data_IF_950835471947
#
_entry.id   IF_950835471947
#
_cell.length_a   1.000
_cell.length_b   1.000
_cell.length_c   1.000
_cell.angle_alpha   90.00
_cell.angle_beta   90.00
_cell.angle_gamma   90.00
#
_symmetry.space_group_name_H-M   'P 1'
#
loop_
_entity.id
_entity.type
_entity.pdbx_description
1 polymer ?
#
# COMPACT_ATOMS: atom_id res chain seq x y z
N UNK A 1 9.24 78.38 -11.84
CA UNK A 1 8.99 77.23 -12.56
C UNK A 1 9.35 76.39 -11.48
N UNK A 2 8.10 75.81 -10.77
CA UNK A 2 8.34 74.49 -9.64
C UNK A 2 7.95 73.21 -10.79
N UNK A 3 8.69 72.03 -10.81
CA UNK A 3 8.00 70.85 -11.20
C UNK A 3 7.53 69.91 -10.74
N UNK A 4 6.62 69.76 -10.51
CA UNK A 4 5.98 68.78 -9.79
C UNK A 4 6.30 67.24 -10.22
N UNK A 5 6.88 66.78 -9.57
CA UNK A 5 6.53 65.21 -9.94
C UNK A 5 5.76 64.33 -9.09
N UNK A 6 4.90 64.11 -10.14
CA UNK A 6 3.51 62.66 -10.35
C UNK A 6 4.40 61.60 -9.54
N UNK A 7 4.12 60.93 -8.78
CA UNK A 7 4.11 59.83 -8.19
C UNK A 7 3.40 58.54 -9.09
N UNK A 8 3.86 58.10 -9.67
CA UNK A 8 3.08 56.97 -10.66
C UNK A 8 2.52 55.84 -10.19
N UNK A 9 1.59 54.88 -10.34
CA UNK A 9 0.63 54.33 -10.61
C UNK A 9 1.16 52.86 -10.05
N UNK A 10 2.61 52.53 -9.47
CA UNK A 10 2.65 50.86 -9.61
C UNK A 10 2.72 50.37 -7.93
N UNK A 11 1.82 50.93 -7.32
CA UNK A 11 1.61 50.30 -5.95
C UNK A 11 0.27 49.75 -6.26
N UNK A 12 -0.82 50.42 -7.10
CA UNK A 12 -2.30 49.56 -7.59
C UNK A 12 -2.32 48.56 -8.43
N UNK A 13 -0.95 48.53 -9.11
CA UNK A 13 -0.69 47.45 -10.30
C UNK A 13 -0.20 46.24 -9.33
N UNK A 14 0.74 46.34 -8.40
CA UNK A 14 0.81 45.28 -7.36
C UNK A 14 0.24 44.67 -6.96
N UNK A 15 -0.78 45.09 -5.69
CA UNK A 15 -1.78 45.06 -4.89
C UNK A 15 -3.28 44.55 -5.77
N UNK A 16 -3.30 44.68 -7.31
CA UNK A 16 -4.63 44.04 -8.40
C UNK A 16 -3.80 42.69 -8.62
N UNK A 17 -2.48 42.29 -9.22
CA UNK A 17 -1.89 41.21 -9.36
C UNK A 17 -2.00 40.29 -7.77
N UNK A 18 -1.78 41.05 -6.69
CA UNK A 18 -1.73 39.78 -5.59
C UNK A 18 -3.34 39.54 -5.38
N UNK A 19 -4.15 40.10 -6.05
CA UNK A 19 -5.17 40.06 -5.32
C UNK A 19 -5.96 39.23 -6.33
N UNK A 20 -5.39 39.08 -7.41
CA UNK A 20 -5.97 38.18 -8.89
C UNK A 20 -5.34 36.65 -8.26
N UNK A 21 -3.89 36.71 -7.96
CA UNK A 21 -3.29 35.43 -7.61
C UNK A 21 -3.93 35.10 -6.67
N UNK A 22 -4.63 35.74 -5.66
CA UNK A 22 -4.97 35.24 -4.11
C UNK A 22 -6.62 35.06 -4.84
N UNK A 23 -7.30 35.27 -5.56
CA UNK A 23 -8.78 34.88 -5.90
C UNK A 23 -8.57 33.53 -7.17
N UNK A 24 -7.68 33.74 -8.15
CA UNK A 24 -7.41 32.60 -8.68
C UNK A 24 -6.94 31.16 -7.94
N UNK A 25 -6.42 31.41 -7.13
CA UNK A 25 -5.68 30.11 -5.88
C UNK A 25 -6.43 29.75 -5.03
N UNK A 26 -7.48 30.76 -4.30
CA UNK A 26 -8.67 30.17 -3.66
C UNK A 26 -9.66 29.63 -4.21
N UNK A 27 -10.28 29.74 -5.83
CA UNK A 27 -10.51 29.42 -6.66
C UNK A 27 -9.77 27.54 -7.27
N UNK A 28 -8.88 27.85 -6.92
CA UNK A 28 -7.68 26.38 -7.46
C UNK A 28 -7.79 25.42 -5.70
N UNK A 29 -8.50 26.02 -4.79
CA UNK A 29 -8.56 25.56 -3.64
C UNK A 29 -10.11 24.76 -3.64
N UNK A 30 -11.05 25.80 -4.12
CA UNK A 30 -12.61 25.19 -4.52
C UNK A 30 -13.19 24.32 -6.01
N UNK A 31 -11.99 24.57 -6.71
CA UNK A 31 -12.60 24.00 -8.06
C UNK A 31 -11.86 22.75 -8.69
N UNK A 32 -10.80 22.22 -7.58
CA UNK A 32 -10.00 21.10 -8.39
C UNK A 32 -10.98 19.85 -7.52
N UNK A 33 -11.54 18.99 -8.45
CA UNK A 33 -12.18 17.72 -8.37
C UNK A 33 -12.81 17.67 -7.21
N UNK A 34 -14.09 17.65 -6.11
CA UNK A 34 -14.01 17.37 -5.10
C UNK A 34 -14.21 15.63 -5.32
N UNK A 35 -12.73 15.34 -4.18
CA UNK A 35 -13.16 14.08 -3.85
C UNK A 35 -14.27 13.84 -3.48
N UNK A 36 -15.05 12.91 -4.28
CA UNK A 36 -16.31 12.37 -3.74
C UNK A 36 -15.81 10.96 -3.15
N UNK A 37 -15.67 11.19 -1.71
CA UNK A 37 -15.30 9.98 -0.69
C UNK A 37 -14.68 8.60 -0.49
N UNK A 38 -13.72 8.80 -2.14
CA UNK A 38 -12.54 8.01 -2.07
C UNK A 38 -11.39 8.57 -3.10
N UNK A 39 -9.85 7.84 -2.64
CA UNK A 39 -8.86 8.25 -2.79
C UNK A 39 -8.55 7.98 -4.95
N UNK A 40 -8.35 8.68 -5.72
CA UNK A 40 -8.39 8.49 -7.33
C UNK A 40 -7.09 9.04 -7.49
N UNK A 41 -6.14 8.62 -8.33
CA UNK A 41 -5.67 9.11 -9.06
C UNK A 41 -5.60 10.62 -10.12
N UNK A 42 -5.35 11.80 -8.95
CA UNK A 42 -4.91 12.80 -10.37
C UNK A 42 -4.06 12.88 -11.44
N UNK A 43 -4.69 12.70 -12.74
CA UNK A 43 -3.86 12.38 -14.00
C UNK A 43 -3.13 13.60 -14.68
N UNK A 44 -2.13 13.62 -15.23
CA UNK A 44 -1.25 14.35 -15.73
C UNK A 44 -1.40 13.77 -17.02
N UNK A 45 -2.49 13.76 -17.48
CA UNK A 45 -2.54 13.51 -19.44
C UNK A 45 -2.28 12.21 -19.76
N UNK A 46 -1.52 11.80 -20.43
CA UNK A 46 -0.33 10.50 -20.65
C UNK A 46 0.61 10.32 -19.74
N UNK A 47 1.18 11.27 -18.70
CA UNK A 47 2.38 11.59 -18.25
C UNK A 47 2.52 10.39 -16.74
N UNK A 48 1.51 10.22 -16.41
CA UNK A 48 1.11 9.54 -15.20
C UNK A 48 0.07 10.14 -14.59
N UNK A 49 0.17 10.23 -13.08
CA UNK A 49 -0.69 10.65 -12.08
C UNK A 49 0.18 10.58 -11.02
N UNK A 50 -0.54 11.37 -9.62
CA UNK A 50 -0.46 11.61 -8.30
C UNK A 50 -2.00 11.04 -8.00
N UNK A 51 -1.68 10.21 -6.28
CA UNK A 51 -2.41 9.55 -5.38
C UNK A 51 -2.88 10.04 -4.02
N UNK A 52 -1.94 9.98 -3.41
CA UNK A 52 -1.94 10.63 -1.57
C UNK A 52 -0.82 11.14 -1.12
N UNK A 53 -0.86 11.93 -0.32
CA UNK A 53 0.04 12.95 0.17
C UNK A 53 0.44 12.94 1.75
N UNK A 54 1.43 12.93 1.89
CA UNK A 54 1.43 12.16 3.59
C UNK A 54 3.03 13.53 4.32
N UNK A 55 2.56 13.69 4.88
CA UNK A 55 3.51 14.21 6.25
C UNK A 55 4.68 13.50 6.93
N UNK A 56 5.72 13.69 6.16
CA UNK A 56 6.69 12.87 7.02
C UNK A 56 7.81 13.77 7.70
N UNK A 57 7.59 14.04 9.16
CA UNK A 57 8.14 14.38 9.79
C UNK A 57 9.32 13.67 10.92
N UNK A 58 9.33 12.55 10.51
CA UNK A 58 10.51 11.61 11.20
C UNK A 58 12.00 11.96 11.56
N UNK A 59 12.21 12.87 10.60
CA UNK A 59 13.50 13.19 10.37
C UNK A 59 13.73 14.78 10.78
N UNK A 60 13.32 15.28 11.98
CA UNK A 60 12.70 16.59 12.71
C UNK A 60 13.64 18.19 11.53
N UNK A 61 14.78 17.78 11.76
CA UNK A 61 15.46 18.42 10.39
C UNK A 61 15.33 18.91 8.86
N UNK A 62 14.42 17.79 8.87
CA UNK A 62 14.24 17.89 6.80
C UNK A 62 12.76 17.16 7.07
N UNK A 63 11.88 17.89 7.65
CA UNK A 63 10.36 17.35 7.18
C UNK A 63 9.95 17.63 5.49
N UNK A 64 9.16 16.81 5.36
CA UNK A 64 8.73 16.85 3.82
C UNK A 64 7.56 16.35 3.77
N UNK A 65 6.35 16.61 2.14
CA UNK A 65 5.51 16.17 2.23
C UNK A 65 5.78 15.16 1.07
N UNK A 66 5.41 13.69 1.13
CA UNK A 66 6.06 12.56 0.16
C UNK A 66 4.27 12.36 -0.03
N UNK A 67 4.53 12.21 -1.50
CA UNK A 67 3.17 12.12 -2.59
C UNK A 67 3.38 11.06 -3.23
N UNK A 68 2.96 10.01 -3.06
CA UNK A 68 2.77 8.56 -3.94
C UNK A 68 2.24 9.18 -5.63
N UNK A 69 3.00 8.53 -6.34
CA UNK A 69 2.69 8.69 -7.52
C UNK A 69 3.33 7.83 -8.16
N UNK A 70 2.73 7.38 -9.80
CA UNK A 70 3.28 6.78 -10.98
C UNK A 70 3.59 7.94 -12.00
N UNK A 71 4.49 8.30 -12.38
CA UNK A 71 4.78 9.65 -13.62
C UNK A 71 6.06 9.30 -14.46
N UNK A 72 6.08 10.23 -15.67
CA UNK A 72 7.20 9.73 -16.83
C UNK A 72 8.43 10.49 -15.93
N UNK A 73 9.49 10.08 -16.34
CA UNK A 73 10.78 10.32 -15.87
C UNK A 73 11.23 12.47 -16.06
N UNK A 74 10.88 13.02 -17.21
CA UNK A 74 10.87 14.32 -17.73
C UNK A 74 10.13 15.45 -17.01
N UNK A 75 9.10 14.90 -15.80
CA UNK A 75 8.14 15.68 -15.39
C UNK A 75 8.91 16.73 -14.47
N UNK A 76 8.40 18.20 -14.39
CA UNK A 76 8.65 19.23 -13.47
C UNK A 76 7.78 19.14 -12.42
N UNK A 77 7.76 19.51 -11.07
CA UNK A 77 6.77 19.62 -10.32
C UNK A 77 7.09 20.73 -9.25
N UNK A 78 6.46 21.54 -9.22
CA UNK A 78 6.28 22.49 -8.37
C UNK A 78 5.11 22.49 -7.02
N UNK A 79 5.53 22.60 -5.80
CA UNK A 79 4.94 21.71 -4.83
C UNK A 79 4.29 23.43 -3.78
N UNK A 80 3.00 23.66 -4.16
CA UNK A 80 2.32 24.56 -3.56
C UNK A 80 1.48 24.37 -2.13
N UNK A 81 2.43 24.23 -1.27
CA UNK A 81 2.32 23.93 0.00
C UNK A 81 0.94 24.87 1.06
N UNK A 82 0.26 24.55 1.83
CA UNK A 82 -1.03 25.51 2.63
C UNK A 82 -0.82 24.88 3.67
N UNK A 83 -0.62 26.05 4.46
CA UNK A 83 -0.55 25.61 6.45
C UNK A 83 -1.76 26.67 6.81
N UNK A 84 -1.89 26.22 8.15
CA UNK A 84 -2.71 27.56 9.12
C UNK A 84 -1.59 27.99 9.99
N UNK A 85 -1.11 29.32 9.98
CA UNK A 85 -0.48 29.64 11.01
C UNK A 85 -1.25 29.36 12.60
N UNK A 86 -0.47 29.68 13.48
CA UNK A 86 -1.04 29.75 15.40
C UNK A 86 -2.34 30.95 15.41
N UNK A 87 -1.99 31.99 14.57
CA UNK A 87 -3.50 32.88 14.42
C UNK A 87 -4.33 32.31 13.31
N UNK A 88 -4.03 31.63 12.50
CA UNK A 88 -5.39 31.39 11.72
C UNK A 88 -5.56 31.95 10.39
N UNK A 89 -4.20 32.88 10.23
CA UNK A 89 -3.50 33.26 9.02
C UNK A 89 -3.35 31.69 8.15
N UNK A 90 -3.39 32.47 6.31
CA UNK A 90 -2.89 30.96 5.64
C UNK A 90 -1.39 31.38 5.53
N UNK A 91 -0.41 30.14 5.77
CA UNK A 91 1.15 30.26 4.94
C UNK A 91 0.64 29.38 4.15
N UNK A 92 1.38 30.01 2.88
CA UNK A 92 2.29 29.39 1.92
C UNK A 92 3.23 29.12 1.53
N UNK A 93 3.61 28.05 1.03
CA UNK A 93 5.22 27.78 0.63
C UNK A 93 5.79 26.86 -0.62
N UNK A 94 5.94 27.69 -1.72
CA UNK A 94 6.35 27.28 -2.89
C UNK A 94 7.78 26.70 -3.14
N UNK A 95 7.84 25.45 -3.19
CA UNK A 95 9.31 24.77 -3.89
C UNK A 95 8.98 23.84 -4.63
N UNK A 96 10.22 23.90 -5.34
CA UNK A 96 10.65 22.36 -6.62
C UNK A 96 10.85 21.54 -5.72
N UNK A 97 9.18 20.42 -6.68
CA UNK A 97 9.87 18.89 -5.61
C UNK A 97 11.39 18.09 -5.67
N UNK A 98 11.25 17.12 -5.38
CA UNK A 98 12.10 16.16 -5.63
C UNK A 98 11.41 14.90 -6.13
N UNK A 99 11.61 14.15 -7.07
CA UNK A 99 11.52 12.81 -7.74
C UNK A 99 12.55 12.04 -6.98
N UNK A 100 11.64 11.06 -6.75
CA UNK A 100 12.47 9.94 -6.07
C UNK A 100 11.72 8.41 -6.71
N UNK A 101 12.44 8.07 -7.65
CA UNK A 101 12.12 6.67 -8.68
C UNK A 101 12.27 5.14 -7.51
N UNK A 102 10.65 4.17 -7.10
CA UNK A 102 10.95 3.29 -6.10
C UNK A 102 11.78 2.09 -7.13
N UNK A 103 12.61 2.64 -8.16
CA UNK A 103 12.88 1.79 -8.85
C UNK A 103 14.44 1.19 -9.20
N UNK A 104 14.57 0.15 -8.52
CA UNK A 104 16.43 -0.33 -8.34
C UNK A 104 17.27 -0.51 -9.77
N UNK A 105 16.84 -0.85 -10.73
CA UNK A 105 17.07 -1.17 -12.02
C UNK A 105 17.22 0.69 -12.97
N UNK A 106 18.76 0.48 -13.20
CA UNK A 106 18.99 2.18 -14.27
C UNK A 106 17.83 1.97 -14.94
N UNK A 107 16.61 2.98 -14.85
CA UNK A 107 15.74 3.21 -16.41
C UNK A 107 16.40 3.38 -17.13
N UNK A 108 15.97 2.22 -18.19
CA UNK A 108 16.86 2.02 -19.86
C UNK A 108 16.10 4.00 -20.04
N UNK A 109 17.23 4.28 -21.09
CA UNK A 109 16.89 5.64 -21.29
C UNK A 109 15.50 6.22 -21.98
N UNK A 110 14.48 5.73 -21.70
CA UNK A 110 13.06 5.48 -21.82
C UNK A 110 12.45 6.81 -21.36
N UNK A 111 12.37 8.13 -21.55
CA UNK A 111 11.69 8.56 -21.04
C UNK A 111 10.47 8.80 -20.75
N UNK A 112 10.03 8.11 -21.74
CA UNK A 112 8.31 7.71 -21.70
C UNK A 112 7.67 6.59 -21.30
N UNK A 113 8.66 5.87 -20.27
CA UNK A 113 7.65 4.90 -19.44
C UNK A 113 7.40 5.37 -17.62
N UNK A 114 6.23 5.02 -17.75
CA UNK A 114 5.72 5.11 -16.00
C UNK A 114 6.30 3.98 -14.98
N UNK A 115 6.65 5.53 -13.95
CA UNK A 115 7.28 4.47 -12.83
C UNK A 115 6.94 5.02 -11.67
N UNK A 116 6.84 3.95 -10.68
CA UNK A 116 6.32 4.49 -9.18
C UNK A 116 7.64 5.04 -8.58
N UNK A 117 6.97 6.38 -8.01
CA UNK A 117 7.88 7.28 -7.56
C UNK A 117 6.96 8.43 -6.46
N UNK A 118 8.01 8.84 -5.90
CA UNK A 118 7.68 9.44 -4.77
C UNK A 118 8.22 11.10 -4.93
N UNK A 119 7.13 12.00 -5.16
CA UNK A 119 6.90 13.45 -5.10
C UNK A 119 7.63 13.58 -3.80
N UNK A 120 8.78 14.38 -3.48
CA UNK A 120 9.20 15.19 -2.19
C UNK A 120 8.93 16.31 -2.15
N UNK A 121 8.07 17.23 -1.68
CA UNK A 121 8.05 18.66 -1.39
C UNK A 121 8.60 19.33 0.19
N UNK A 122 9.99 19.68 -0.20
CA UNK A 122 10.88 20.24 1.30
C UNK A 122 9.66 20.87 1.99
N UNK A 123 9.28 20.65 3.38
CA UNK A 123 8.47 21.66 4.34
C UNK A 123 10.02 22.60 4.85
N UNK A 124 9.43 23.52 4.91
CA UNK A 124 10.59 24.59 6.01
C UNK A 124 10.48 24.24 7.27
N UNK A 125 12.10 24.56 7.66
CA UNK A 125 11.95 24.27 8.92
C UNK A 125 11.49 25.51 10.31
N UNK A 126 10.65 25.04 11.07
CA UNK A 126 9.95 25.80 11.84
C UNK A 126 9.03 26.74 11.27
N UNK A 127 8.31 25.62 10.09
CA UNK A 127 7.00 26.02 9.47
C UNK A 127 5.82 25.77 9.96
N UNK A 128 4.90 26.14 10.13
CA UNK A 128 4.15 25.56 10.57
C UNK A 128 3.13 24.03 9.53
N UNK A 129 2.73 22.79 9.84
CA UNK A 129 2.69 21.66 8.81
C UNK A 129 1.60 21.79 7.95
N UNK A 130 2.00 21.97 6.46
CA UNK A 130 1.05 21.73 5.54
C UNK A 130 -0.26 20.64 5.77
N UNK A 131 -1.44 21.02 5.30
CA UNK A 131 -2.51 20.78 5.73
C UNK A 131 -3.43 20.16 4.21
N UNK A 132 -2.49 20.91 3.20
CA UNK A 132 -2.98 20.87 1.57
C UNK A 132 -1.68 20.93 1.14
N UNK A 133 -1.38 20.63 -0.49
CA UNK A 133 -0.73 20.85 -1.27
C UNK A 133 -1.28 20.87 -2.63
N UNK A 134 -0.86 21.86 -3.32
CA UNK A 134 -0.95 21.77 -5.13
C UNK A 134 0.05 21.64 -5.84
N UNK A 135 0.34 21.06 -6.83
CA UNK A 135 0.86 21.07 -7.72
C UNK A 135 0.64 21.28 -9.43
N UNK A 136 2.01 22.02 -9.05
CA UNK A 136 1.76 22.79 -10.90
C UNK A 136 3.38 22.51 -11.51
N UNK A 137 3.12 22.41 -12.80
CA UNK A 137 4.54 22.20 -13.75
C UNK A 137 5.85 23.86 -13.49
N UNK A 138 5.54 24.53 -13.36
CA UNK A 138 6.10 25.84 -13.19
C UNK A 138 5.32 26.78 -12.33
N UNK A 139 6.03 27.53 -11.44
CA UNK A 139 6.36 28.35 -10.58
C UNK A 139 5.14 28.74 -10.48
N UNK A 140 4.29 29.41 -11.67
CA UNK A 140 3.46 30.27 -11.26
C UNK A 140 2.34 29.53 -12.80
N UNK A 141 2.61 28.41 -12.92
CA UNK A 141 1.37 28.04 -13.53
C UNK A 141 0.67 26.92 -13.38
N UNK A 142 -0.63 26.76 -14.03
CA UNK A 142 -1.76 26.09 -13.71
C UNK A 142 -1.63 24.72 -12.78
N UNK A 143 -2.41 24.56 -12.00
CA UNK A 143 -3.00 23.45 -11.06
C UNK A 143 -2.60 22.29 -11.79
N UNK A 144 -2.05 21.06 -11.63
CA UNK A 144 -2.09 19.91 -12.03
C UNK A 144 -2.73 19.01 -10.99
N UNK A 145 -2.53 19.19 -10.10
CA UNK A 145 -3.02 18.16 -8.59
C UNK A 145 -3.36 19.28 -6.99
N UNK A 146 -4.21 18.50 -6.62
CA UNK A 146 -4.39 18.86 -5.35
C UNK A 146 -4.87 17.68 -4.59
N UNK A 147 -4.11 18.27 -3.04
CA UNK A 147 -3.68 16.82 -2.24
C UNK A 147 -4.30 17.36 -0.95
N UNK A 148 -5.25 16.80 0.14
CA UNK A 148 -5.06 16.63 1.75
C UNK A 148 -3.83 16.00 2.07
N UNK A 149 -3.17 16.95 2.50
CA UNK A 149 -2.26 16.29 3.63
C UNK A 149 -2.44 14.88 4.41
N UNK A 150 -2.57 14.08 4.46
CA UNK A 150 -2.43 12.98 5.45
C UNK A 150 -1.31 13.08 6.26
N UNK A 151 -1.38 12.38 8.22
CA UNK A 151 -0.33 12.17 8.71
C UNK A 151 -0.03 13.39 9.61
N UNK A 152 -0.40 14.56 9.13
CA UNK A 152 -0.65 16.03 9.79
C UNK A 152 -0.74 16.00 11.37
N UNK A 153 -1.04 15.00 11.88
CA UNK A 153 -1.56 14.92 13.35
C UNK A 153 -0.81 13.77 13.77
N UNK A 154 -0.81 13.13 15.58
CA UNK A 154 -0.41 12.24 16.25
C UNK A 154 -1.48 11.69 15.84
N UNK A 155 -1.58 10.40 15.03
CA UNK A 155 -2.51 9.11 14.87
C UNK A 155 -2.46 8.36 16.06
N UNK A 156 -3.38 7.28 16.90
CA UNK A 156 -3.22 7.01 18.02
C UNK A 156 -3.07 5.62 17.69
N UNK A 157 -1.94 4.52 18.03
CA UNK A 157 -2.23 3.27 17.36
C UNK A 157 -3.88 2.43 17.30
N UNK A 158 -3.99 2.22 16.02
CA UNK A 158 -5.46 1.62 16.04
C UNK A 158 -5.37 -0.21 15.93
N UNK A 159 -3.93 -0.42 15.23
CA UNK A 159 -4.15 -1.53 14.87
C UNK A 159 -2.53 -2.38 15.59
N UNK A 160 -2.44 -3.41 15.40
CA UNK A 160 -0.88 -4.35 15.93
C UNK A 160 -0.93 -4.81 14.40
N UNK A 161 -1.27 -5.03 13.69
CA UNK A 161 -1.17 -5.75 12.62
C UNK A 161 -1.58 -5.23 11.60
N UNK A 162 -1.62 -4.36 10.40
CA UNK A 162 -1.86 -3.94 9.23
C UNK A 162 -1.92 -5.21 8.12
N UNK A 163 -2.81 -5.36 7.56
CA UNK A 163 -2.32 -6.48 6.30
C UNK A 163 -2.66 -5.53 4.81
N UNK A 164 -1.20 -5.50 4.27
CA UNK A 164 -1.63 -4.70 3.05
C UNK A 164 -1.24 -5.49 1.32
N UNK A 165 -2.39 -5.82 1.01
CA UNK A 165 -2.16 -6.37 -0.62
C UNK A 165 -0.84 -5.53 -1.22
N UNK A 166 -0.40 -6.43 -1.54
CA UNK A 166 1.07 -5.54 -2.54
C UNK A 166 1.42 -5.34 -3.82
N UNK A 167 0.07 -5.55 -4.20
CA UNK A 167 -0.26 -5.35 -5.83
C UNK A 167 -1.87 -5.15 -5.93
N UNK A 168 -2.98 -3.98 -6.29
CA UNK A 168 -3.86 -3.91 -6.95
C UNK A 168 -4.90 -5.09 -7.68
N UNK A 169 -5.78 -5.22 -7.21
CA UNK A 169 -6.27 -6.47 -7.74
C UNK A 169 -6.24 -6.55 -9.26
N UNK A 170 -5.73 -7.03 -9.83
CA UNK A 170 -5.47 -7.06 -11.41
C UNK A 170 -5.72 -8.55 -12.23
N UNK A 171 -6.60 -9.00 -12.88
CA UNK A 171 -7.16 -9.83 -13.66
C UNK A 171 -7.45 -10.96 -13.07
N UNK A 172 -8.06 -10.60 -11.54
CA UNK A 172 -8.98 -11.65 -10.99
C UNK A 172 -10.32 -11.03 -10.68
N UNK A 173 -11.28 -12.69 -10.96
CA UNK A 173 -12.26 -12.16 -11.04
C UNK A 173 -13.12 -12.88 -10.12
N UNK A 174 -14.57 -12.87 -10.22
CA UNK A 174 -15.38 -13.36 -9.15
C UNK A 174 -15.07 -14.62 -8.40
N UNK A 175 -14.53 -15.31 -9.77
CA UNK A 175 -14.09 -17.06 -9.14
C UNK A 175 -12.75 -17.11 -7.85
N UNK A 176 -12.58 -15.75 -8.28
CA UNK A 176 -11.40 -15.52 -7.28
C UNK A 176 -11.60 -15.21 -5.60
N UNK A 177 -13.04 -14.78 -5.69
CA UNK A 177 -13.55 -14.47 -4.30
C UNK A 177 -13.53 -15.29 -2.91
N UNK A 178 -13.97 -16.40 -3.21
CA UNK A 178 -13.46 -17.37 -1.87
C UNK A 178 -11.87 -17.59 -1.70
N UNK A 179 -10.52 -16.87 -2.71
CA UNK A 179 -9.41 -17.52 -2.40
C UNK A 179 -8.85 -15.85 -1.92
N UNK A 180 -9.21 -14.89 -1.55
CA UNK A 180 -9.46 -13.54 -1.13
C UNK A 180 -9.87 -13.71 0.10
N UNK A 181 -11.19 -14.27 0.01
CA UNK A 181 -11.62 -14.39 1.98
C UNK A 181 -10.51 -15.53 2.96
N UNK A 182 -10.75 -16.63 1.77
CA UNK A 182 -9.34 -17.91 2.72
C UNK A 182 -8.03 -16.81 2.88
N UNK A 183 -8.30 -15.67 2.11
CA UNK A 183 -6.50 -14.99 2.33
C UNK A 183 -6.78 -14.10 3.94
N UNK A 184 -7.74 -13.17 3.97
CA UNK A 184 -8.25 -12.73 4.26
C UNK A 184 -8.08 -13.69 5.96
N UNK A 185 -9.36 -14.55 6.37
CA UNK A 185 -9.00 -15.51 7.20
C UNK A 185 -8.66 -16.15 8.12
N UNK A 186 -7.26 -16.63 6.76
CA UNK A 186 -5.56 -17.40 7.55
C UNK A 186 -4.93 -16.20 8.03
N UNK A 187 -4.80 -14.75 7.18
CA UNK A 187 -3.95 -14.43 8.04
C UNK A 187 -4.21 -13.94 9.35
N UNK A 188 -5.35 -13.16 9.33
CA UNK A 188 -6.37 -13.20 10.12
C UNK A 188 -6.25 -13.69 11.56
N UNK A 189 -6.54 -15.24 11.83
CA UNK A 189 -5.82 -16.36 12.47
C UNK A 189 -4.51 -16.26 12.96
N UNK A 190 -3.62 -15.17 12.36
CA UNK A 190 -2.06 -15.02 12.23
C UNK A 190 -1.81 -13.82 13.15
N UNK A 191 -3.10 -13.30 13.43
CA UNK A 191 -2.70 -12.11 13.72
C UNK A 191 -3.23 -10.66 13.18
N UNK A 192 -3.69 -10.78 12.08
CA UNK A 192 -4.11 -9.62 11.16
C UNK A 192 -5.48 -9.14 11.42
N UNK A 193 -4.74 -7.77 12.16
CA UNK A 193 -6.15 -7.25 12.40
C UNK A 193 -7.02 -6.80 11.52
N UNK A 194 -6.34 -5.83 10.27
CA UNK A 194 -7.19 -4.78 9.41
C UNK A 194 -6.27 -4.90 7.92
N UNK A 195 -6.98 -5.37 7.64
CA UNK A 195 -6.71 -5.71 5.82
C UNK A 195 -6.92 -4.39 5.13
N UNK A 196 -5.90 -4.41 3.85
CA UNK A 196 -5.82 -3.43 2.92
C UNK A 196 -5.82 -3.61 1.42
N UNK A 197 -6.70 -3.49 0.78
CA UNK A 197 -7.21 -3.33 -1.02
C UNK A 197 -7.17 -2.67 -1.52
N UNK A 198 -6.28 -2.80 -2.81
CA UNK A 198 -6.40 -1.84 -3.90
C UNK A 198 -7.12 -2.56 -5.09
N UNK A 199 -8.06 -2.06 -5.19
CA UNK A 199 -9.12 -2.11 -6.68
C UNK A 199 -8.84 -1.53 -7.99
N UNK A 200 -8.75 -2.17 -9.48
CA UNK A 200 -8.31 -1.44 -10.52
C UNK A 200 -10.49 -0.86 -10.72
N UNK A 201 -10.78 -0.28 -11.74
CA UNK A 201 -12.01 -0.43 -12.25
C UNK A 201 -12.47 -1.46 -12.97
N UNK A 202 -11.21 -2.49 -13.32
CA UNK A 202 -11.56 -3.96 -13.89
C UNK A 202 -12.20 -4.72 -12.61
N UNK A 203 -11.80 -4.49 -11.61
CA UNK A 203 -12.37 -5.33 -10.63
C UNK A 203 -13.29 -5.09 -9.44
N UNK A 204 -13.61 -3.90 -9.68
CA UNK A 204 -14.65 -3.28 -8.81
C UNK A 204 -15.92 -4.31 -8.36
N UNK A 205 -16.27 -4.81 -9.27
CA UNK A 205 -17.40 -5.92 -8.95
C UNK A 205 -16.97 -6.99 -7.32
N UNK A 206 -15.63 -7.20 -7.72
CA UNK A 206 -14.85 -7.55 -6.03
C UNK A 206 -15.65 -7.14 -5.19
N UNK A 207 -15.48 -5.88 -5.11
CA UNK A 207 -15.99 -5.12 -3.63
C UNK A 207 -17.04 -5.64 -3.31
N UNK A 208 -18.24 -5.80 -4.26
CA UNK A 208 -19.67 -6.07 -3.75
C UNK A 208 -19.25 -7.40 -2.73
N UNK A 209 -19.04 -8.01 -2.70
CA UNK A 209 -18.62 -9.41 -2.44
C UNK A 209 -17.41 -9.30 -0.84
N UNK A 210 -16.47 -8.07 -1.04
CA UNK A 210 -16.13 -7.99 0.30
C UNK A 210 -16.66 -6.74 1.40
N UNK A 211 -18.00 -6.16 0.84
CA UNK A 211 -18.21 -5.01 1.32
C UNK A 211 -18.84 -5.18 2.85
N UNK A 212 -19.56 -6.68 3.13
CA UNK A 212 -19.57 -6.75 4.43
C UNK A 212 -18.25 -6.83 5.27
N UNK A 213 -17.21 -6.84 4.53
CA UNK A 213 -15.78 -6.95 5.38
C UNK A 213 -15.52 -5.47 5.77
N UNK A 214 -15.74 -4.75 4.65
CA UNK A 214 -15.54 -3.05 4.82
C UNK A 214 -16.69 -2.69 5.73
N UNK A 215 -17.75 -2.79 6.36
CA UNK A 215 -18.75 -2.56 7.18
C UNK A 215 -18.43 -2.63 8.62
N UNK A 216 -17.38 -3.80 8.97
CA UNK A 216 -16.73 -4.45 10.00
C UNK A 216 -15.50 -3.63 10.42
N UNK A 217 -15.20 -2.86 9.81
CA UNK A 217 -13.86 -2.18 9.14
C UNK A 217 -12.80 -3.05 9.56
N UNK A 218 -12.94 -4.23 9.20
CA UNK A 218 -11.80 -5.34 9.06
C UNK A 218 -11.28 -5.11 7.80
N UNK A 219 -11.57 -4.61 7.07
CA UNK A 219 -11.02 -4.66 5.33
C UNK A 219 -11.58 -2.94 5.18
N UNK A 220 -10.25 -2.57 4.36
CA UNK A 220 -10.29 -0.83 3.81
C UNK A 220 -10.01 -1.47 2.02
N UNK A 221 -10.95 -1.12 1.46
CA UNK A 221 -10.32 -1.19 0.06
C UNK A 221 -10.31 0.32 -0.44
N UNK A 222 -9.47 0.52 -1.54
CA UNK A 222 -8.89 1.64 -2.47
C UNK A 222 -9.19 1.47 -3.71
N UNK A 223 -10.32 2.76 -4.54
CA UNK A 223 -9.87 3.09 -5.84
C UNK A 223 -8.46 3.03 -6.59
N UNK A 224 -7.78 2.10 -7.44
CA UNK A 224 -6.89 2.34 -7.85
C UNK A 224 -6.69 2.67 -9.48
N UNK A 225 -7.46 3.61 -9.65
CA UNK A 225 -7.82 3.84 -11.17
C UNK A 225 -6.60 4.42 -12.21
N UNK A 226 -5.22 3.59 -12.00
CA UNK A 226 -4.48 3.66 -12.92
C UNK A 226 -4.18 2.30 -13.28
N UNK A 227 -4.47 2.16 -14.43
CA UNK A 227 -3.87 0.59 -14.64
C UNK A 227 -2.80 0.68 -15.64
N UNK A 228 -1.91 0.08 -15.37
CA UNK A 228 -0.07 -0.03 -15.99
C UNK A 228 0.06 -1.49 -16.55
N UNK A 229 -0.47 -1.46 -17.66
CA UNK A 229 -0.33 -2.78 -18.33
C UNK A 229 0.76 -3.60 -18.14
N UNK A 230 0.94 -4.97 -17.29
CA UNK A 230 2.04 -5.97 -17.46
C UNK A 230 2.59 -6.01 -18.76
N UNK A 231 3.97 -5.56 -18.98
CA UNK A 231 5.04 -5.58 -20.08
C UNK A 231 6.13 -4.66 -19.58
N UNK A 232 5.78 -4.11 -18.66
CA UNK A 232 7.21 -2.87 -18.16
C UNK A 232 7.50 -3.77 -16.84
N UNK A 233 8.36 -4.64 -16.89
CA UNK A 233 8.85 -5.92 -15.85
C UNK A 233 9.26 -5.23 -14.58
N UNK A 234 9.70 -3.69 -14.59
CA UNK A 234 9.69 -3.35 -12.79
C UNK A 234 8.42 -2.79 -12.37
N UNK A 235 7.59 -2.36 -13.41
CA UNK A 235 6.44 -1.72 -12.86
C UNK A 235 5.08 -2.12 -13.00
N UNK A 236 4.89 -3.74 -12.80
CA UNK A 236 3.67 -4.70 -12.59
C UNK A 236 2.62 -4.13 -11.98
N UNK A 237 1.57 -3.21 -12.96
CA UNK A 237 0.61 -2.55 -12.12
C UNK A 237 0.88 -1.56 -10.96
N UNK A 238 2.23 -0.89 -11.14
CA UNK A 238 2.24 -0.14 -10.04
C UNK A 238 2.58 -0.06 -8.72
N UNK A 239 2.65 -2.10 -8.30
CA UNK A 239 2.55 -2.58 -6.95
C UNK A 239 3.35 -1.20 -6.21
N UNK A 240 4.63 -1.24 -6.61
CA UNK A 240 5.59 -0.46 -5.61
C UNK A 240 4.87 0.77 -5.25
N UNK A 241 3.96 1.72 -6.16
CA UNK A 241 3.61 2.56 -5.60
C UNK A 241 2.28 2.27 -4.19
N UNK A 242 1.35 1.16 -4.34
CA UNK A 242 0.37 0.90 -3.88
C UNK A 242 1.41 0.12 -2.22
N UNK A 243 2.28 -0.35 -2.60
CA UNK A 243 3.58 -0.69 -1.37
C UNK A 243 3.32 0.68 -0.41
N UNK A 244 4.05 1.24 -0.80
CA UNK A 244 4.25 2.03 -0.09
C UNK A 244 2.99 3.25 0.54
N UNK A 245 2.10 3.66 -0.50
CA UNK A 245 0.88 4.23 -0.35
C UNK A 245 0.04 3.68 0.80
N UNK A 246 0.28 2.46 1.39
CA UNK A 246 -0.75 1.16 2.46
C UNK A 246 0.39 2.13 3.83
N UNK A 247 1.77 1.79 3.39
CA UNK A 247 2.89 2.01 4.39
C UNK A 247 2.44 2.96 4.71
N UNK A 248 3.05 4.68 3.90
CA UNK A 248 2.52 5.80 4.67
C UNK A 248 0.93 6.13 5.12
N UNK A 249 0.23 5.37 4.94
CA UNK A 249 -1.32 5.80 5.20
C UNK A 249 -1.14 4.89 6.29
N UNK A 250 -0.75 3.68 7.17
CA UNK A 250 -0.86 3.34 8.17
C UNK A 250 -0.06 3.42 8.87
N UNK A 251 1.04 4.33 9.16
CA UNK A 251 2.46 4.38 9.43
C UNK A 251 2.32 4.68 11.11
N UNK A 252 1.57 5.55 11.53
CA UNK A 252 1.31 6.00 12.71
C UNK A 252 -0.43 5.33 13.46
N UNK A 253 -1.21 4.30 12.67
CA UNK A 253 -2.16 3.58 13.03
C UNK A 253 -1.71 2.34 13.41
N UNK A 254 -0.57 1.58 13.22
CA UNK A 254 -0.70 0.32 12.96
C UNK A 254 1.05 0.20 13.79
N UNK A 255 1.13 -0.77 14.53
CA UNK A 255 2.16 -1.54 14.77
C UNK A 255 3.58 -1.93 14.20
N UNK A 256 2.91 -2.77 13.38
CA UNK A 256 3.27 -4.08 12.58
C UNK A 256 2.84 -3.24 10.89
N UNK A 257 3.10 -3.63 9.82
CA UNK A 257 2.63 -3.52 8.64
C UNK A 257 3.24 -4.98 7.78
N UNK A 258 1.91 -5.85 7.45
CA UNK A 258 2.16 -7.33 7.28
C UNK A 258 1.96 -7.28 5.29
N UNK A 259 3.63 -7.32 4.59
CA UNK A 259 3.60 -6.77 3.49
C UNK A 259 3.02 -8.43 2.36
N UNK A 260 2.47 -8.78 1.54
CA UNK A 260 1.92 -9.40 0.97
C UNK A 260 1.17 -9.35 -0.14
N UNK A 261 1.89 -10.96 -1.18
CA UNK A 261 0.19 -11.08 -2.10
C UNK A 261 -0.48 -11.86 -1.65
N UNK A 262 -1.71 -11.93 -2.12
CA UNK A 262 -3.03 -12.78 -2.05
C UNK A 262 -2.42 -14.28 -2.02
N UNK A 263 -1.87 -14.81 -2.65
CA UNK A 263 -1.21 -16.49 -2.57
C UNK A 263 -0.29 -16.80 -1.62
N UNK A 264 0.32 -15.72 -0.73
CA UNK A 264 0.97 -15.82 0.49
C UNK A 264 0.60 -15.87 1.77
N UNK A 265 1.28 -16.61 2.41
CA UNK A 265 0.93 -17.06 4.42
C UNK A 265 2.39 -16.24 5.09
N UNK A 266 2.72 -15.74 5.93
CA UNK A 266 3.99 -15.84 6.35
C UNK A 266 3.51 -16.80 8.26
N UNK A 267 3.78 -18.04 7.65
CA UNK A 267 3.26 -18.97 8.06
C UNK A 267 4.45 -19.23 9.97
N UNK A 268 3.44 -18.91 11.19
CA UNK A 268 4.14 -19.32 12.46
C UNK A 268 4.30 -20.71 12.41
N UNK A 269 5.68 -21.21 12.92
CA UNK A 269 5.98 -22.62 13.07
C UNK A 269 6.39 -22.82 14.15
N UNK A 270 6.94 -22.49 15.12
CA UNK A 270 6.88 -22.40 16.40
C UNK A 270 6.02 -22.05 17.26
N UNK A 271 5.23 -20.97 16.82
CA UNK A 271 4.05 -20.43 18.12
C UNK A 271 2.98 -20.37 17.08
N UNK A 272 1.68 -19.57 17.69
CA UNK A 272 0.32 -19.32 17.21
C UNK A 272 0.13 -18.19 16.02
N UNK A 273 0.84 -17.08 16.19
CA UNK A 273 1.01 -16.32 15.77
C UNK A 273 2.43 -15.10 15.06
N UNK A 274 1.67 -13.80 14.66
CA UNK A 274 3.07 -13.25 14.30
C UNK A 274 3.56 -12.10 15.54
N UNK A 275 2.86 -11.93 16.55
CA UNK A 275 2.83 -11.25 17.52
C UNK A 275 4.02 -11.74 18.30
N UNK A 276 3.71 -13.77 18.58
CA UNK A 276 4.94 -14.73 19.91
C UNK A 276 6.18 -14.95 18.70
N UNK A 277 5.45 -15.52 17.33
CA UNK A 277 6.91 -15.90 16.48
C UNK A 277 7.94 -14.35 16.35
N UNK A 278 7.73 -13.41 16.46
CA UNK A 278 8.44 -12.77 16.49
C UNK A 278 8.90 -12.10 17.38
N UNK A 279 8.37 -11.57 18.73
CA UNK A 279 8.59 -11.32 20.04
C UNK A 279 9.79 -12.35 20.57
N UNK A 280 9.58 -14.08 20.47
CA UNK A 280 10.45 -15.13 20.66
C UNK A 280 11.80 -15.52 19.81
N UNK A 281 12.00 -13.84 18.57
CA UNK A 281 12.77 -14.21 17.59
C UNK A 281 13.78 -13.42 17.64
N UNK A 282 15.30 -13.69 17.40
CA UNK A 282 16.26 -12.97 16.88
C UNK A 282 15.63 -11.50 16.26
N UNK A 283 14.37 -11.70 15.58
CA UNK A 283 13.41 -10.45 14.54
C UNK A 283 12.75 -9.49 15.79
N UNK A 284 12.76 -9.41 16.85
CA UNK A 284 12.00 -8.97 17.88
C UNK A 284 12.43 -7.32 17.64
N UNK A 285 13.53 -7.38 17.95
CA UNK A 285 14.21 -5.07 18.16
C UNK A 285 14.34 -5.09 16.47
N UNK A 286 13.91 -5.78 15.79
CA UNK A 286 14.27 -5.38 13.93
C UNK A 286 13.31 -4.40 13.43
N UNK A 287 13.70 -3.85 12.33
CA UNK A 287 12.72 -2.76 12.03
C UNK A 287 12.12 -3.95 10.39
N UNK A 288 12.52 -4.90 10.17
CA UNK A 288 12.13 -5.60 9.23
C UNK A 288 11.63 -7.05 9.71
N UNK A 289 10.79 -7.74 9.46
CA UNK A 289 11.47 -9.07 10.05
C UNK A 289 10.85 -9.78 8.89
N UNK A 290 11.65 -10.61 8.13
CA UNK A 290 11.33 -11.17 6.40
C UNK A 290 11.31 -12.95 7.05
N UNK A 291 9.85 -13.09 6.37
CA UNK A 291 9.52 -14.62 5.99
C UNK A 291 10.38 -14.87 4.79
N UNK A 292 11.24 -16.16 4.78
CA UNK A 292 11.52 -16.91 3.37
C UNK A 292 10.96 -17.37 3.13
N UNK A 293 10.66 -17.71 1.24
CA UNK A 293 9.64 -17.66 0.79
C UNK A 293 10.06 -20.09 0.28
N UNK A 294 8.73 -21.04 0.45
CA UNK A 294 8.66 -21.69 0.80
C UNK A 294 7.56 -22.14 -0.79
N UNK A 295 7.60 -22.50 -1.95
CA UNK A 295 6.62 -22.97 -2.22
C UNK A 295 5.86 -24.18 -2.16
N UNK A 296 4.49 -24.17 -2.49
CA UNK A 296 3.74 -25.44 -2.43
C UNK A 296 2.49 -25.06 -3.99
N UNK A 297 3.19 -25.88 -4.58
CA UNK A 297 2.05 -25.91 -6.11
C UNK A 297 0.77 -26.99 -5.87
N UNK A 298 -0.04 -25.28 -6.33
CA UNK A 298 -1.31 -25.69 -6.78
C UNK A 298 -1.98 -26.76 -6.95
N UNK A 299 -0.85 -27.34 -8.27
CA UNK A 299 -0.81 -28.99 -9.14
C UNK A 299 -0.26 -30.20 -8.61
N UNK A 300 -0.21 -29.77 -7.31
CA UNK A 300 0.24 -30.82 -6.68
C UNK A 300 -0.90 -31.59 -6.28
N UNK A 301 -0.55 -32.65 -6.08
CA UNK A 301 -1.95 -33.79 -5.47
C UNK A 301 -2.05 -33.40 -4.33
N UNK A 302 -3.70 -32.45 -4.14
CA UNK A 302 -4.55 -32.27 -2.86
C UNK A 302 -4.46 -33.52 -1.97
N UNK A 303 -4.16 -33.38 -0.63
CA UNK A 303 -4.58 -34.43 0.72
C UNK A 303 -5.79 -34.22 0.60
N UNK A 304 -6.46 -35.18 1.39
CA UNK A 304 -8.04 -34.86 1.56
C UNK A 304 -7.70 -34.19 2.86
N UNK A 305 -8.50 -33.15 2.95
CA UNK A 305 -8.60 -31.61 3.98
C UNK A 305 -10.01 -32.77 4.96
N UNK A 306 -9.74 -32.20 6.12
CA UNK A 306 -10.25 -32.68 7.11
C UNK A 306 -11.67 -32.00 7.35
N UNK A 307 -11.49 -30.88 6.66
CA UNK A 307 -12.86 -30.15 6.70
C UNK A 307 -13.51 -30.57 5.36
N UNK A 308 -14.63 -30.37 5.09
CA UNK A 308 -15.52 -29.75 3.19
C UNK A 308 -15.25 -28.41 3.32
N UNK A 309 -14.79 -27.76 3.66
CA UNK A 309 -14.15 -26.61 2.93
C UNK A 309 -12.97 -26.82 2.09
N UNK A 310 -13.19 -26.46 0.56
CA UNK A 310 -12.07 -26.34 -0.28
C UNK A 310 -10.76 -25.46 -0.17
N UNK A 311 -10.24 -25.23 0.69
CA UNK A 311 -9.42 -24.30 1.02
C UNK A 311 -8.05 -24.79 0.78
N UNK A 312 -7.48 -23.89 -0.04
CA UNK A 312 -5.81 -24.11 -0.72
C UNK A 312 -4.67 -24.07 0.28
N UNK A 313 -4.94 -23.52 1.17
CA UNK A 313 -4.00 -23.51 2.65
C UNK A 313 -4.19 -25.05 3.10
N UNK A 314 -5.49 -25.56 2.74
CA UNK A 314 -5.52 -26.89 3.82
C UNK A 314 -5.16 -27.97 3.48
N UNK A 315 -5.79 -27.43 1.66
CA UNK A 315 -5.32 -28.89 0.53
C UNK A 315 -4.21 -29.05 -0.01
N UNK A 316 -3.12 -28.36 -0.16
CA UNK A 316 -2.17 -27.89 -0.57
C UNK A 316 -1.29 -28.22 0.74
N UNK A 317 -0.89 -29.86 1.29
CA UNK A 317 -0.07 -29.98 2.15
C UNK A 317 1.73 -30.08 1.30
N UNK A 318 2.10 -29.95 -0.12
CA UNK A 318 3.02 -30.41 -0.70
C UNK A 318 3.86 -29.22 -1.02
N UNK A 319 4.94 -29.01 -0.22
CA UNK A 319 6.23 -27.96 -0.81
C UNK A 319 7.18 -28.57 -1.72
N UNK A 320 8.09 -27.67 -2.52
CA UNK A 320 9.14 -27.40 -2.44
C UNK A 320 9.99 -27.56 -1.35
N UNK A 321 11.42 -28.33 -1.27
CA UNK A 321 12.12 -28.71 0.20
C UNK A 321 12.61 -27.68 0.22
N UNK A 322 13.65 -27.11 -0.59
CA UNK A 322 14.16 -25.98 -0.49
C UNK A 322 13.47 -25.04 -0.30
N UNK A 323 13.70 -23.96 0.69
CA UNK A 323 13.43 -22.23 1.01
C UNK A 323 14.34 -21.21 0.24
N UNK A 324 13.86 -19.83 -0.56
CA UNK A 324 14.39 -18.95 -0.56
C UNK A 324 15.40 -18.36 0.20
N UNK A 325 16.47 -17.88 0.17
CA UNK A 325 17.71 -16.84 0.91
C UNK A 325 16.88 -15.80 0.94
N UNK A 326 16.48 -15.21 2.38
CA UNK A 326 16.18 -13.64 2.00
C UNK A 326 17.36 -12.74 1.70
N UNK A 327 17.09 -11.59 1.12
CA UNK A 327 15.24 -11.36 1.09
C UNK A 327 14.35 -11.86 -0.17
N UNK A 328 15.09 -12.52 -1.18
CA UNK A 328 15.19 -12.91 -2.38
C UNK A 328 13.73 -14.05 -2.33
N UNK A 329 12.50 -13.26 -3.02
CA UNK A 329 11.32 -13.65 -2.65
C UNK A 329 10.77 -13.76 -1.59
N UNK A 330 11.07 -13.21 -0.57
CA UNK A 330 10.32 -12.97 0.30
C UNK A 330 9.28 -12.01 0.56
N UNK A 331 8.94 -12.66 1.79
CA UNK A 331 7.62 -11.19 2.34
C UNK A 331 8.32 -10.81 3.68
N UNK A 332 7.45 -9.73 4.31
CA UNK A 332 7.74 -8.82 5.44
C UNK A 332 7.10 -8.59 6.33
N UNK A 333 7.64 -8.26 7.26
CA UNK A 333 6.32 -7.62 8.77
C UNK A 333 7.46 -6.24 8.75
N UNK A 334 6.93 -5.14 8.60
CA UNK A 334 7.65 -4.07 8.67
C UNK A 334 7.28 -3.13 9.94
N UNK A 335 7.94 -2.47 10.74
CA UNK A 335 7.85 -1.17 11.92
C UNK A 335 7.91 -0.15 10.37
N UNK A 336 6.71 0.15 10.21
CA UNK A 336 6.46 1.56 9.46
C UNK A 336 7.38 2.56 9.69
N UNK A 337 7.23 3.06 10.92
CA UNK A 337 8.00 4.26 11.26
C UNK A 337 9.63 4.39 11.41
N UNK A 338 9.95 2.69 11.00
CA UNK A 338 11.85 2.82 10.84
C UNK A 338 11.73 2.72 8.98
N UNK A 339 10.51 2.69 8.24
CA UNK A 339 10.67 2.25 6.61
C UNK A 339 10.47 3.81 6.30
N UNK A 340 11.41 3.85 5.15
CA UNK A 340 11.31 5.04 4.24
C UNK A 340 10.87 4.84 2.17
N UNK A 341 11.34 3.57 2.17
CA UNK A 341 11.26 2.59 0.91
C UNK A 341 10.79 1.46 0.97
N UNK A 342 10.28 0.44 1.35
CA UNK A 342 10.05 -0.88 1.11
C UNK A 342 9.46 -0.99 -0.35
N UNK A 343 9.60 -2.17 -1.23
CA UNK A 343 9.66 -2.72 -2.53
C UNK A 343 8.95 -4.43 -2.24
N UNK A 344 8.55 -4.50 -3.59
CA UNK A 344 8.05 -5.93 -3.49
C UNK A 344 8.47 -7.32 -2.47
N UNK A 345 9.87 -7.10 -2.01
CA UNK A 345 10.76 -8.42 -1.29
C UNK A 345 11.58 -7.92 -0.23
N UNK A 346 11.70 -6.60 -0.37
CA UNK A 346 12.49 -5.87 0.73
C UNK A 346 12.25 -4.64 1.33
N UNK A 347 13.08 -3.94 2.09
CA UNK A 347 13.03 -2.55 2.55
C UNK A 347 14.20 -2.10 1.75
N UNK A 348 14.04 -1.05 0.72
CA UNK A 348 15.01 -0.40 0.27
C UNK A 348 15.91 0.57 0.90
N UNK A 349 15.10 1.53 1.71
CA UNK A 349 15.60 2.65 2.06
C UNK A 349 14.73 2.67 3.61
N UNK A 350 15.86 2.78 4.80
CA UNK A 350 15.29 2.92 6.13
C UNK A 350 15.31 4.36 6.29
N UNK A 351 14.92 5.02 7.59
CA UNK A 351 14.81 5.99 7.82
C UNK A 351 16.15 6.61 8.65
N UNK A 352 16.82 7.71 8.55
CA UNK A 352 18.37 7.76 8.57
C UNK A 352 18.65 7.09 10.42
N UNK A 353 18.39 7.12 11.20
CA UNK A 353 18.37 6.85 12.35
C UNK A 353 18.17 5.28 12.69
N UNK A 354 17.29 4.72 11.96
CA UNK A 354 17.05 3.34 11.89
C UNK A 354 17.69 2.13 11.01
N UNK A 355 18.69 3.11 10.43
CA UNK A 355 19.76 2.04 9.40
C UNK A 355 20.38 1.25 10.55
N UNK A 356 20.75 0.93 11.34
CA UNK A 356 21.14 0.41 12.42
C UNK A 356 20.56 -0.88 13.09
N UNK A 357 19.25 -0.11 13.02
CA UNK A 357 18.11 -1.70 13.53
C UNK A 357 17.68 -2.33 12.43
N UNK A 358 18.85 -3.12 11.64
CA UNK A 358 19.04 -3.95 10.54
C UNK A 358 17.83 -4.67 10.77
N UNK A 359 17.33 -5.43 9.76
CA UNK A 359 16.44 -6.27 8.89
C UNK A 359 16.88 -7.41 9.27
N UNK A 360 16.05 -8.63 10.09
CA UNK A 360 16.23 -10.26 9.92
C UNK A 360 15.23 -11.33 9.23
N UNK A 361 16.44 -12.20 8.86
CA UNK A 361 15.37 -13.15 8.45
C UNK A 361 15.14 -14.79 9.31
N UNK A 362 14.17 -14.81 9.33
CA UNK A 362 13.46 -15.62 10.43
C UNK A 362 14.06 -16.75 9.79
N UNK A 363 14.18 -17.55 11.06
CA UNK A 363 15.24 -18.93 11.65
C UNK A 363 13.34 -19.59 11.05
N UNK A 364 13.91 -20.36 9.89
CA UNK A 364 13.23 -21.86 9.72
C UNK A 364 12.07 -22.64 10.14
N UNK A 365 12.65 -22.74 11.51
CA UNK A 365 12.27 -23.30 12.74
C UNK A 365 11.19 -22.79 13.26
N UNK A 366 11.38 -21.27 12.98
CA UNK A 366 10.43 -20.31 13.52
C UNK A 366 9.36 -20.12 12.38
N UNK A 367 9.25 -19.67 11.58
CA UNK A 367 8.17 -19.28 10.46
C UNK A 367 8.95 -18.94 9.31
N UNK A 368 8.26 -19.61 7.98
CA UNK A 368 8.73 -18.68 6.92
C UNK A 368 7.50 -18.93 6.02
N UNK A 369 7.46 -18.33 4.78
CA UNK A 369 6.30 -17.92 3.51
C UNK A 369 5.91 -19.09 3.27
N UNK A 370 4.21 -19.56 3.34
CA UNK A 370 3.75 -20.13 2.36
C UNK A 370 2.90 -19.81 1.47
N UNK A 371 3.91 -20.04 -0.07
CA UNK A 371 3.61 -19.59 -1.34
C UNK A 371 3.03 -20.36 -2.13
N UNK A 372 1.32 -20.10 -2.11
CA UNK A 372 0.28 -21.25 -2.76
C UNK A 372 0.47 -20.70 -4.65
N UNK A 373 1.43 -21.43 -5.02
CA UNK A 373 1.67 -21.17 -6.97
C UNK A 373 1.10 -22.12 -7.90
N UNK A 374 0.73 -21.98 -8.65
CA UNK A 374 0.92 -22.65 -9.65
C UNK A 374 2.31 -22.58 -10.64
N UNK A 375 2.72 -23.68 -10.43
CA UNK A 375 4.21 -24.05 -11.55
C UNK A 375 3.78 -23.98 -12.86
N UNK A 376 4.65 -23.30 -13.86
CA UNK A 376 4.79 -23.89 -14.84
C UNK A 376 6.20 -24.85 -14.56
N UNK A 377 6.15 -26.27 -15.04
CA UNK A 377 7.17 -27.40 -15.13
C UNK A 377 8.84 -26.76 -15.35
N UNK A 378 9.03 -25.87 -15.93
CA UNK A 378 10.09 -24.76 -16.68
C UNK A 378 10.46 -23.86 -16.33
N UNK A 379 10.18 -23.12 -15.56
CA UNK A 379 10.58 -21.24 -15.29
C UNK A 379 11.52 -21.14 -13.94
N UNK A 380 11.69 -21.91 -12.87
CA UNK A 380 12.26 -21.11 -12.01
C UNK A 380 13.87 -21.72 -11.61
N UNK A 381 14.77 -21.51 -12.07
CA UNK A 381 16.03 -22.67 -11.81
C UNK A 381 16.87 -22.93 -10.81
N UNK A 382 16.08 -22.23 -9.48
CA UNK A 382 16.10 -22.73 -8.25
C UNK A 382 15.76 -23.68 -8.28
N UNK A 383 14.19 -24.50 -8.95
CA UNK A 383 13.23 -25.06 -9.03
C UNK A 383 13.10 -26.25 -10.02
N UNK A 384 14.90 -26.09 -10.66
CA UNK A 384 14.75 -27.09 -11.78
C UNK A 384 15.22 -28.06 -10.64
N UNK A 385 15.05 -29.51 -10.94
CA UNK A 385 15.12 -30.48 -10.25
C UNK A 385 13.98 -30.73 -9.72
N UNK A 386 13.46 -32.62 -9.66
CA UNK A 386 12.36 -33.25 -8.69
C UNK A 386 13.70 -33.68 -7.65
N UNK A 387 13.93 -32.87 -6.89
CA UNK A 387 14.55 -33.38 -5.60
C UNK A 387 13.93 -32.61 -4.52
N UNK A 388 13.08 -33.52 -4.05
CA UNK A 388 12.28 -33.43 -3.03
C UNK A 388 11.17 -32.28 -3.07
N UNK A 389 9.59 -32.76 -3.49
CA UNK A 389 8.50 -32.60 -2.63
C UNK A 389 8.57 -33.15 -1.48
N UNK A 390 8.25 -32.54 -0.35
CA UNK A 390 7.92 -32.99 0.66
C UNK A 390 6.68 -32.18 1.16
N UNK A 391 6.10 -33.36 2.23
CA UNK A 391 5.02 -32.87 3.03
C UNK A 391 5.11 -31.94 4.00
N UNK A 392 4.47 -30.83 4.06
CA UNK A 392 4.55 -29.89 4.91
C UNK A 392 2.47 -29.71 5.65
N UNK A 393 2.13 -30.11 6.83
CA UNK A 393 1.02 -30.36 7.56
C UNK A 393 0.72 -28.75 8.18
N UNK A 394 2.05 -27.99 8.13
CA UNK A 394 1.49 -26.73 9.16
C UNK A 394 0.22 -25.83 9.11
N UNK A 395 -0.16 -26.15 8.49
CA UNK A 395 -1.60 -25.21 8.13
C UNK A 395 -2.44 -25.75 8.88
N UNK A 396 -2.30 -27.48 9.22
CA UNK A 396 -3.50 -28.20 9.81
C UNK A 396 -3.64 -27.83 11.19
N UNK A 397 -2.44 -27.60 11.80
CA UNK A 397 -2.17 -27.15 13.03
C UNK A 397 -3.57 -25.98 13.70
N UNK A 398 -4.19 -24.90 12.83
CA UNK A 398 -4.48 -24.28 12.97
C UNK A 398 -5.96 -24.46 11.80
N UNK A 399 -6.01 -25.54 11.61
CA UNK A 399 -7.68 -25.96 10.71
C UNK A 399 -8.67 -25.51 11.55
N UNK A 400 -8.88 -25.93 12.71
CA UNK A 400 -10.22 -25.69 13.50
C UNK A 400 -10.05 -23.99 13.46
N UNK A 401 -9.13 -23.02 13.57
CA UNK A 401 -9.10 -21.27 13.96
C UNK A 401 -9.48 -21.39 12.56
N UNK A 402 -8.70 -21.55 11.03
CA UNK A 402 -9.51 -21.30 10.20
C UNK A 402 -10.50 -21.34 9.50
N UNK A 403 -11.24 -22.62 9.31
CA UNK A 403 -12.95 -23.12 9.00
C UNK A 403 -13.54 -21.90 9.84
N UNK A 404 -13.53 -21.87 11.11
CA UNK A 404 -14.47 -20.99 11.91
C UNK A 404 -13.93 -19.49 11.82
N UNK A 405 -12.69 -18.98 10.90
CA UNK A 405 -12.26 -17.82 10.88
C UNK A 405 -13.24 -17.70 8.68
N UNK A 406 -13.19 -19.00 8.28
CA UNK A 406 -13.78 -18.66 7.32
C UNK A 406 -15.09 -18.42 7.34
N UNK A 407 -15.39 -19.17 8.02
CA UNK A 407 -17.09 -19.31 8.48
C UNK A 407 -18.07 -17.99 8.94
N UNK A 408 -17.01 -17.20 9.90
CA UNK A 408 -17.51 -15.90 10.35
C UNK A 408 -17.39 -15.30 9.05
N UNK A 409 -16.31 -14.86 8.50
CA UNK A 409 -15.85 -14.11 7.02
C UNK A 409 -17.08 -13.65 6.46
N UNK A 410 -17.69 -14.81 5.57
CA UNK A 410 -19.17 -14.69 4.86
C UNK A 410 -20.76 -14.65 5.81
N UNK A 411 -20.39 -15.08 7.19
CA UNK A 411 -21.48 -14.82 8.00
C UNK A 411 -21.57 -13.40 8.47
N UNK A 412 -20.92 -12.49 8.20
CA UNK A 412 -20.66 -10.77 7.97
C UNK A 412 -21.30 -10.67 6.76
N UNK A 413 -21.00 -11.47 5.72
CA UNK A 413 -22.09 -11.30 4.71
C UNK A 413 -23.40 -11.46 4.55
N UNK A 414 -23.85 -12.49 5.13
CA UNK A 414 -25.40 -12.51 5.33
C UNK A 414 -26.12 -11.58 6.36
N UNK A 415 -26.05 -11.17 6.99
CA UNK A 415 -26.64 -10.22 8.11
C UNK A 415 -26.81 -8.80 6.93
N UNK A 416 -26.51 -8.27 6.59
CA UNK A 416 -26.96 -7.27 5.84
C UNK A 416 -27.75 -7.45 4.59
N UNK A 417 -27.99 -8.59 4.15
CA UNK A 417 -29.24 -8.90 2.68
C UNK A 417 -30.16 -9.06 3.52
N UNK A 418 -31.47 -8.66 3.94
CA UNK A 418 -32.56 -8.98 4.25
C UNK A 418 -32.88 -9.83 3.58
N UNK A 419 -32.63 -11.04 3.98
CA UNK A 419 -33.79 -12.36 3.86
C UNK A 419 -34.00 -12.65 2.37
N UNK A 420 -33.26 -13.77 2.28
CA UNK A 420 -34.02 -14.93 1.23
C UNK A 420 -34.59 -15.60 2.12
N UNK A 421 -36.20 -15.58 2.36
CA UNK A 421 -37.07 -16.97 2.54
C UNK A 421 -36.67 -17.62 1.21
N UNK A 422 -36.25 -19.29 2.27
CA UNK A 422 -36.62 -20.19 1.93
C UNK A 422 -37.91 -20.61 1.34
N UNK A 423 -38.42 -20.63 0.39
CA UNK A 423 -39.87 -21.25 -0.06
C UNK A 423 -39.48 -23.08 -0.37
N UNK A 424 -39.81 -23.55 0.73
CA UNK A 424 -40.48 -24.89 0.75
C UNK A 424 -41.55 -25.16 -0.25
N UNK A 425 -41.75 -26.53 -0.97
CA UNK A 425 -42.54 -26.15 -1.74
C UNK A 425 -43.67 -27.04 -0.65
N UNK A 426 -44.33 -26.80 -0.25
CA UNK A 426 -46.03 -27.06 -0.28
C UNK A 426 -46.47 -28.34 -0.95
N UNK A 427 -46.57 -29.33 -0.66
CA UNK A 427 -46.81 -30.69 -1.26
C UNK A 427 -48.12 -30.59 -1.85
N UNK A 428 -48.85 -31.10 -2.87
CA UNK A 428 -49.94 -31.80 -3.01
C UNK A 428 -49.57 -33.63 -3.60
#
# INVERSE_FOLDING_TARGET
MRAVRESGPSFLLESSIDFAIENSYNTILDELPPYKDEPRFQKFGKKGGVYSAFFDGREPSKPVIRIISVLQGDIKVMCHMIAKSPDGSTIRQTVPAKLHPLTVSKIPSQRNLLASTIVICPVAENSPVPHHVVLAQTKDGDSIASLNVLNTNRVVMKYNFTVCLHKPLFEINLKEVPRLLEWIAVNRVFGGDHFVMYTLPSTEEIHTYLQPLVDTGLLEIHSWDLDIASGDTEENHSQKAAINECMYRYMYSSNRIVMLDFDEFPTPHSEENWHDVIANSPCANKSAAYFRNAFFPRQAFSDNSHSDLHLTSLLQTRRANETYRCPLRSKLVINPRHVLICVVHHVSKFVGNFASRRECCMPEEQGFLHHYRFWPYKEDPITKESDGVITDRRMWHFENKIVESVEVTPFLYAQHDGGFRSNEPHGN
#
